data_IF_777268610394
#
_entry.id   IF_777268610394
#
_cell.length_a   1.000
_cell.length_b   1.000
_cell.length_c   1.000
_cell.angle_alpha   90.00
_cell.angle_beta   90.00
_cell.angle_gamma   90.00
#
_symmetry.space_group_name_H-M   'P 1'
#
loop_
_entity.id
_entity.type
_entity.pdbx_description
1 polymer ?
#
# COMPACT_ATOMS: atom_id res chain seq x y z
N UNK A 1 9.76 7.82 -11.20
CA UNK A 1 11.11 7.89 -10.21
C UNK A 1 11.65 6.98 -10.31
N UNK A 2 11.26 5.29 -9.57
CA UNK A 2 12.28 4.53 -9.55
C UNK A 2 12.06 3.73 -10.90
N UNK A 3 11.79 4.04 -12.43
CA UNK A 3 11.92 3.86 -13.68
C UNK A 3 13.49 4.14 -13.98
N UNK A 4 13.97 5.37 -13.80
CA UNK A 4 14.84 6.53 -14.17
C UNK A 4 16.17 6.74 -13.44
N UNK A 5 15.97 6.37 -12.47
CA UNK A 5 17.36 6.39 -11.51
C UNK A 5 17.13 5.15 -10.93
N UNK A 6 19.09 4.75 -11.20
CA UNK A 6 19.17 3.26 -11.20
C UNK A 6 19.81 3.37 -9.26
N UNK A 7 20.15 4.51 -8.84
CA UNK A 7 21.23 4.42 -7.65
C UNK A 7 19.95 5.45 -6.64
N UNK A 8 18.65 5.32 -6.57
CA UNK A 8 17.99 6.66 -5.61
C UNK A 8 18.27 5.46 -4.29
N UNK A 9 17.93 6.99 -3.06
CA UNK A 9 18.07 6.57 -1.87
C UNK A 9 16.69 6.69 -1.42
N UNK A 10 16.58 5.13 -0.32
CA UNK A 10 15.65 4.32 -0.14
C UNK A 10 14.97 5.08 1.02
N UNK A 11 16.02 5.42 1.82
CA UNK A 11 15.96 6.18 2.90
C UNK A 11 14.86 7.33 2.49
N UNK A 12 15.57 8.33 2.08
CA UNK A 12 15.19 9.59 1.35
C UNK A 12 13.65 9.73 0.79
N UNK A 13 13.22 8.30 0.25
CA UNK A 13 12.09 7.79 -0.27
C UNK A 13 10.63 7.90 0.79
N UNK A 14 11.31 7.09 1.62
CA UNK A 14 10.47 6.55 2.89
C UNK A 14 10.47 7.38 3.41
N UNK A 15 11.16 8.83 4.05
CA UNK A 15 11.18 9.83 4.70
C UNK A 15 10.12 10.92 4.13
N UNK A 16 9.82 10.55 2.67
CA UNK A 16 9.13 11.31 1.95
C UNK A 16 7.49 10.89 1.95
N UNK A 17 7.52 9.73 2.25
CA UNK A 17 5.96 8.94 2.06
C UNK A 17 5.58 8.83 4.06
N UNK A 18 6.95 9.24 4.52
CA UNK A 18 6.27 9.09 6.11
C UNK A 18 6.80 10.10 6.99
N UNK A 19 6.45 10.92 7.29
CA UNK A 19 6.48 12.53 7.87
C UNK A 19 7.22 12.33 9.51
N UNK A 20 6.36 11.07 9.42
CA UNK A 20 6.52 10.87 11.00
C UNK A 20 7.78 10.16 11.72
N UNK A 21 8.43 9.15 10.39
CA UNK A 21 9.29 8.27 10.42
C UNK A 21 10.64 9.07 11.17
N UNK A 22 11.45 8.66 12.04
CA UNK A 22 13.03 9.51 12.29
C UNK A 22 14.01 8.58 11.00
N UNK A 23 14.89 9.59 10.64
CA UNK A 23 16.33 9.43 10.18
C UNK A 23 16.59 7.68 10.45
N UNK A 24 17.06 7.69 11.64
CA UNK A 24 17.18 5.74 12.29
C UNK A 24 16.20 4.94 11.35
N UNK A 25 14.79 5.23 11.45
CA UNK A 25 13.82 4.09 10.92
C UNK A 25 14.18 3.90 9.58
N UNK A 26 14.00 4.80 8.96
CA UNK A 26 13.93 5.06 7.44
C UNK A 26 15.67 4.76 6.78
N UNK A 27 16.77 5.01 7.27
CA UNK A 27 17.70 4.08 7.27
C UNK A 27 17.69 2.52 7.54
N UNK A 28 17.17 2.33 8.45
CA UNK A 28 16.70 0.56 8.36
C UNK A 28 15.91 0.24 7.42
N UNK A 29 14.71 0.64 7.19
CA UNK A 29 14.82 0.58 5.35
C UNK A 29 15.53 0.52 4.03
N UNK A 30 16.23 1.16 4.31
CA UNK A 30 17.64 1.32 2.94
C UNK A 30 18.87 -0.48 3.72
N UNK A 31 18.44 -0.72 4.41
CA UNK A 31 19.45 -1.90 4.76
C UNK A 31 19.97 -2.95 3.64
N UNK A 32 18.78 -3.56 3.86
CA UNK A 32 18.21 -4.50 2.89
C UNK A 32 18.95 -4.32 1.35
N UNK A 33 19.01 -2.83 0.83
CA UNK A 33 19.29 -2.71 -0.17
C UNK A 33 20.75 -2.01 -0.60
N UNK A 34 22.07 -2.65 -0.22
CA UNK A 34 23.30 -1.95 -0.12
C UNK A 34 23.72 -1.56 -1.66
N UNK A 35 23.15 -2.20 -2.39
CA UNK A 35 23.73 -1.94 -4.08
C UNK A 35 22.74 -2.54 -5.13
N UNK A 36 23.16 -1.89 -6.27
CA UNK A 36 22.24 -1.51 -7.14
C UNK A 36 21.77 -3.50 -7.70
N UNK A 37 21.89 -4.81 -7.49
CA UNK A 37 21.64 -5.50 -7.46
C UNK A 37 20.55 -6.07 -6.48
N UNK A 38 20.76 -5.64 -5.30
CA UNK A 38 19.58 -5.58 -4.58
C UNK A 38 18.43 -4.94 -4.12
N UNK A 39 18.21 -3.86 -5.23
CA UNK A 39 17.67 -2.90 -5.57
C UNK A 39 16.71 -3.13 -6.86
N UNK A 40 17.15 -4.48 -7.50
CA UNK A 40 16.65 -4.79 -8.51
C UNK A 40 14.88 -4.99 -8.72
N UNK A 41 14.07 -5.76 -7.49
CA UNK A 41 12.95 -5.59 -7.03
C UNK A 41 12.22 -4.36 -7.25
N UNK A 42 13.21 -3.28 -6.68
CA UNK A 42 12.41 -2.31 -6.34
C UNK A 42 12.23 -1.24 -7.85
N UNK A 43 12.73 -1.68 -8.81
CA UNK A 43 12.78 -0.91 -10.13
C UNK A 43 11.85 -1.78 -10.95
N UNK A 44 11.95 -3.12 -10.60
CA UNK A 44 11.16 -4.11 -11.51
C UNK A 44 9.65 -3.93 -11.30
N UNK A 45 9.41 -4.09 -9.81
CA UNK A 45 7.55 -3.56 -9.23
C UNK A 45 6.53 -2.59 -10.20
N UNK A 46 7.65 -1.24 -10.03
CA UNK A 46 6.45 -0.68 -10.51
C UNK A 46 5.95 -0.46 -12.15
N UNK A 47 6.93 -1.39 -13.09
CA UNK A 47 6.90 -1.52 -14.13
C UNK A 47 5.40 -2.74 -14.48
N UNK A 48 4.85 -3.94 -13.34
CA UNK A 48 4.47 -4.70 -13.05
C UNK A 48 3.26 -3.64 -13.07
N UNK A 49 2.90 -2.43 -12.47
CA UNK A 49 1.75 -2.33 -12.35
C UNK A 49 1.06 -1.49 -13.64
N UNK A 50 -0.29 -2.19 -14.16
CA UNK A 50 -1.05 -1.79 -15.06
C UNK A 50 -1.77 -0.57 -15.21
N UNK A 51 -0.85 0.00 -15.99
CA UNK A 51 -1.15 1.36 -16.29
C UNK A 51 -1.77 1.82 -17.69
N UNK A 52 -2.56 1.63 -17.81
CA UNK A 52 -3.41 1.45 -19.21
C UNK A 52 -4.05 0.05 -19.32
N UNK A 53 -5.03 0.34 -20.12
CA UNK A 53 -6.30 -0.60 -20.40
C UNK A 53 -5.54 -2.04 -21.04
N UNK A 54 -4.53 -1.97 -21.76
CA UNK A 54 -3.92 -3.01 -22.63
C UNK A 54 -2.92 -3.69 -21.73
N UNK A 55 -2.52 -3.13 -20.57
CA UNK A 55 -1.06 -3.52 -20.13
C UNK A 55 -1.46 -5.07 -19.28
N UNK A 56 -0.41 -5.87 -19.23
CA UNK A 56 -0.25 -7.05 -18.83
C UNK A 56 -0.90 -7.02 -17.34
N UNK A 57 -1.74 -8.00 -17.16
CA UNK A 57 -2.46 -7.90 -15.62
C UNK A 57 -3.82 -7.05 -15.85
N UNK A 58 -4.01 -6.07 -16.77
CA UNK A 58 -5.32 -5.51 -16.78
C UNK A 58 -6.12 -6.09 -16.49
N UNK A 59 -6.49 -7.41 -17.54
CA UNK A 59 -7.50 -7.68 -17.27
C UNK A 59 -7.88 -8.72 -16.64
N UNK A 60 -6.92 -8.94 -15.47
CA UNK A 60 -6.66 -9.58 -14.69
C UNK A 60 -6.59 -9.00 -13.21
N UNK A 61 -6.87 -7.71 -13.34
CA UNK A 61 -7.31 -6.58 -12.46
C UNK A 61 -8.81 -6.17 -12.79
N UNK A 62 -9.18 -6.34 -13.61
CA UNK A 62 -10.72 -5.79 -13.98
C UNK A 62 -11.78 -7.04 -13.61
N UNK A 63 -11.03 -8.43 -13.70
CA UNK A 63 -11.83 -9.93 -13.37
C UNK A 63 -11.72 -9.68 -11.55
N UNK A 64 -10.74 -9.48 -11.13
CA UNK A 64 -10.70 -9.02 -9.95
C UNK A 64 -11.49 -8.24 -9.47
N UNK A 65 -11.36 -7.22 -9.70
CA UNK A 65 -12.70 -6.07 -9.44
C UNK A 65 -14.18 -6.10 -9.64
N UNK A 66 -14.31 -7.16 -10.67
CA UNK A 66 -15.69 -7.46 -10.84
C UNK A 66 -15.99 -8.49 -9.23
N UNK A 67 -15.51 -9.73 -9.20
CA UNK A 67 -15.26 -10.29 -8.20
C UNK A 67 -15.58 -9.44 -6.76
N UNK A 68 -14.64 -9.03 -6.61
CA UNK A 68 -14.74 -8.07 -5.08
C UNK A 68 -16.17 -7.52 -4.93
N UNK A 69 -16.91 -7.00 -5.98
CA UNK A 69 -17.94 -6.16 -6.15
C UNK A 69 -19.23 -6.83 -6.38
N UNK A 70 -18.92 -7.94 -6.72
CA UNK A 70 -20.34 -8.61 -7.33
C UNK A 70 -20.44 -10.17 -6.44
N UNK A 71 -19.51 -11.14 -6.12
CA UNK A 71 -19.32 -12.10 -5.86
C UNK A 71 -18.87 -12.30 -4.57
N UNK A 72 -18.02 -11.58 -3.94
CA UNK A 72 -17.52 -11.21 -2.18
C UNK A 72 -18.42 -11.45 -1.45
N UNK A 73 -18.27 -12.06 -0.56
CA UNK A 73 -19.17 -12.72 0.44
C UNK A 73 -18.76 -12.66 1.65
N UNK A 74 -17.50 -12.38 2.06
CA UNK A 74 -16.60 -12.56 3.17
C UNK A 74 -16.30 -11.31 3.53
N UNK A 75 -15.98 -11.14 4.92
CA UNK A 75 -15.49 -10.27 5.70
C UNK A 75 -14.26 -9.06 5.32
N UNK A 76 -14.29 -8.11 5.42
CA UNK A 76 -13.37 -7.26 4.88
C UNK A 76 -13.06 -5.90 6.08
N UNK A 77 -12.14 -5.79 6.17
CA UNK A 77 -11.56 -4.06 7.17
C UNK A 77 -10.73 -3.78 6.39
N UNK A 78 -10.66 -2.44 6.28
CA UNK A 78 -9.64 -1.66 6.03
C UNK A 78 -9.34 -0.74 6.48
N UNK A 79 -7.95 -0.34 6.65
CA UNK A 79 -7.31 0.84 7.47
C UNK A 79 -6.21 1.76 6.04
N UNK A 80 -6.63 3.35 6.72
CA UNK A 80 -6.32 4.36 5.67
C UNK A 80 -5.28 4.95 6.57
N UNK A 81 -4.28 5.12 6.08
CA UNK A 81 -3.45 6.33 6.39
C UNK A 81 -3.57 8.05 5.99
N UNK A 82 -4.29 8.58 6.92
CA UNK A 82 -4.64 10.09 5.81
C UNK A 82 -3.40 11.05 5.74
N UNK A 83 -2.15 10.74 6.02
CA UNK A 83 -1.00 11.34 5.36
C UNK A 83 -0.07 10.90 3.97
N UNK A 84 -1.04 9.54 3.79
CA UNK A 84 -0.71 8.74 2.77
C UNK A 84 -0.74 9.74 1.25
N UNK A 85 0.67 10.31 0.75
CA UNK A 85 0.04 10.94 -0.70
C UNK A 85 0.19 10.34 -1.65
N UNK A 86 -0.33 8.77 -1.99
CA UNK A 86 -0.57 8.28 -3.00
C UNK A 86 -1.83 7.53 -2.53
N UNK A 87 -1.60 6.93 -1.67
CA UNK A 87 -3.21 5.59 -1.21
C UNK A 87 -3.97 6.42 -0.01
N UNK A 88 -3.86 7.63 0.11
CA UNK A 88 -4.73 8.17 1.08
C UNK A 88 -6.47 8.15 0.93
N UNK A 89 -7.22 8.77 1.78
CA UNK A 89 -8.44 8.17 2.01
C UNK A 89 -9.27 8.38 0.30
N UNK A 90 -9.24 9.58 -0.61
CA UNK A 90 -9.89 9.52 -1.97
C UNK A 90 -9.89 8.11 -2.74
N UNK A 91 -8.55 7.53 -2.43
CA UNK A 91 -8.13 6.55 -3.59
C UNK A 91 -8.45 5.01 -2.84
N UNK A 92 -8.31 5.05 -1.74
CA UNK A 92 -8.97 3.68 -0.88
C UNK A 92 -10.62 3.78 -0.54
N UNK A 93 -10.95 4.51 -0.43
CA UNK A 93 -12.22 5.02 -0.39
C UNK A 93 -13.28 4.52 -1.96
N UNK A 94 -12.41 4.68 -2.96
CA UNK A 94 -12.60 4.04 -4.27
C UNK A 94 -12.79 2.76 -4.56
N UNK A 95 -11.31 2.50 -3.60
CA UNK A 95 -11.08 0.65 -3.73
C UNK A 95 -12.30 0.31 -2.74
N UNK A 96 -12.47 0.89 -1.76
CA UNK A 96 -13.48 0.32 -0.66
C UNK A 96 -14.86 0.06 -1.25
N UNK A 97 -15.41 1.31 -2.31
CA UNK A 97 -16.53 1.09 -2.83
C UNK A 97 -16.54 -0.33 -3.64
N UNK A 98 -15.68 -0.82 -4.15
CA UNK A 98 -15.30 -1.80 -5.48
C UNK A 98 -15.40 -3.15 -4.54
N UNK A 99 -15.45 -3.38 -2.91
CA UNK A 99 -15.63 -4.38 -2.33
C UNK A 99 -16.86 -4.65 -1.92
N UNK A 100 -17.71 -5.68 -1.99
CA UNK A 100 -19.26 -5.41 -1.47
C UNK A 100 -19.32 -5.98 0.06
N UNK A 101 -19.74 -5.15 0.64
CA UNK A 101 -19.73 -5.17 2.37
C UNK A 101 -18.55 -4.66 2.99
N UNK A 102 -17.67 -4.01 2.26
CA UNK A 102 -17.14 -3.55 2.83
C UNK A 102 -17.21 -2.40 4.05
N UNK A 103 -16.98 -2.23 5.42
CA UNK A 103 -17.49 -1.30 6.34
C UNK A 103 -16.62 -0.41 6.33
N UNK A 104 -16.69 1.00 6.98
CA UNK A 104 -16.09 1.86 6.92
C UNK A 104 -14.43 1.92 7.65
N UNK A 105 -13.84 2.54 7.09
CA UNK A 105 -12.51 2.54 7.26
C UNK A 105 -12.20 2.72 8.77
N UNK A 106 -11.17 1.97 9.08
CA UNK A 106 -10.36 2.34 10.29
C UNK A 106 -9.29 3.75 9.77
N UNK A 107 -9.90 4.71 10.39
CA UNK A 107 -8.65 6.07 9.73
C UNK A 107 -7.59 6.45 10.77
N UNK A 108 -6.58 6.45 10.16
CA UNK A 108 -5.15 6.39 11.40
C UNK A 108 -4.66 7.84 10.59
N UNK A 109 -4.78 8.77 11.60
CA UNK A 109 -4.65 10.23 10.84
C UNK A 109 -2.77 10.62 11.32
N UNK A 110 -2.08 9.59 11.83
CA UNK A 110 -0.68 10.00 11.94
C UNK A 110 -0.15 8.66 10.86
N UNK A 111 -0.70 8.15 10.14
CA UNK A 111 0.00 7.03 9.10
C UNK A 111 -0.05 7.75 7.87
N UNK A 112 1.18 7.65 6.97
CA UNK A 112 1.43 7.73 5.74
C UNK A 112 1.19 6.37 4.90
N UNK A 113 2.25 6.69 3.90
CA UNK A 113 2.41 5.26 2.84
C UNK A 113 2.46 3.72 3.43
N UNK A 114 3.17 3.86 4.58
CA UNK A 114 3.70 2.58 5.46
C UNK A 114 2.85 2.56 6.33
N UNK A 115 1.67 2.16 6.14
CA UNK A 115 0.66 1.96 7.13
C UNK A 115 0.99 0.57 8.23
N UNK A 116 1.67 -0.65 7.54
CA UNK A 116 2.54 -1.20 8.35
C UNK A 116 2.71 -0.68 9.66
N UNK A 117 3.33 0.24 9.51
CA UNK A 117 4.44 1.36 11.07
C UNK A 117 3.48 1.07 12.18
N UNK A 118 1.71 1.03 12.12
CA UNK A 118 0.78 1.35 12.94
C UNK A 118 0.15 -0.23 13.31
N UNK A 119 1.02 -1.56 13.13
CA UNK A 119 0.71 -2.61 12.61
C UNK A 119 0.28 -3.32 13.86
N UNK A 120 0.28 -2.61 15.33
CA UNK A 120 -0.22 -3.18 16.50
C UNK A 120 -1.61 -2.54 16.87
N UNK A 121 -2.06 -1.31 16.36
CA UNK A 121 -3.14 -0.75 16.84
C UNK A 121 -4.53 -1.53 15.34
N UNK A 122 -3.97 -1.72 14.24
CA UNK A 122 -4.50 -2.68 13.13
C UNK A 122 -4.57 -3.70 13.45
N UNK A 123 -3.67 -4.39 13.98
CA UNK A 123 -3.62 -5.94 14.02
C UNK A 123 -4.78 -5.76 15.72
N UNK A 124 -5.24 -5.24 16.40
CA UNK A 124 -6.06 -5.31 17.56
C UNK A 124 -7.09 -5.55 16.80
N UNK A 125 -7.56 -4.19 15.95
CA UNK A 125 -8.41 -4.06 15.58
C UNK A 125 -9.05 -5.08 14.28
N UNK A 126 -8.03 -5.36 13.71
CA UNK A 126 -8.54 -6.98 12.86
C UNK A 126 -8.63 -8.21 13.53
N UNK A 127 -8.35 -8.71 14.57
CA UNK A 127 -8.25 -9.60 15.76
C UNK A 127 -9.38 -9.49 16.08
N UNK A 128 -10.40 -7.98 16.71
CA UNK A 128 -11.40 -7.78 17.27
C UNK A 128 -12.85 -8.02 16.09
N UNK A 129 -12.49 -7.71 14.83
CA UNK A 129 -13.28 -7.73 14.11
C UNK A 129 -13.62 -9.00 13.04
N UNK A 130 -12.29 -9.84 13.13
CA UNK A 130 -12.26 -11.13 12.76
C UNK A 130 -11.86 -12.07 14.16
N UNK A 131 -13.43 -12.67 14.32
CA UNK A 131 -12.90 -13.96 15.35
C UNK A 131 -12.53 -15.05 15.21
N UNK A 132 -12.11 -15.72 16.24
CA UNK A 132 -11.46 -17.29 15.16
C UNK A 132 -12.81 -18.02 14.58
#
# INVERSE_FOLDING_TARGET
MCRTKPDFDIARLFARGNPHMSAAECEAYNAPFPDRGHRAALRAFPRMVPDRPDADGAAISREAREFWRRCWNGRSMMAIGTQDPVLGEPVMNALRQNIRGCPEPMVLPHAGHFVPEHGEEIARAAVGYFPP
#
